data_IF_606110803809
#
_entry.id   IF_606110803809
#
_cell.length_a   1.000
_cell.length_b   1.000
_cell.length_c   1.000
_cell.angle_alpha   90.00
_cell.angle_beta   90.00
_cell.angle_gamma   90.00
#
_symmetry.space_group_name_H-M   'P 1'
#
loop_
_entity.id
_entity.type
_entity.pdbx_description
1 polymer ?
#
# COMPACT_ATOMS: atom_id res chain seq x y z
N UNK A 1 -30.52 21.04 3.94
CA UNK A 1 -29.55 19.99 3.14
C UNK A 1 -28.41 20.35 3.81
N UNK A 2 -27.96 19.15 4.59
CA UNK A 2 -26.38 19.21 5.06
C UNK A 2 -25.49 18.63 4.42
N UNK A 3 -24.53 20.01 3.66
CA UNK A 3 -23.23 19.95 2.94
C UNK A 3 -22.71 18.62 3.31
N UNK A 4 -22.48 17.75 2.23
CA UNK A 4 -21.50 16.51 2.73
C UNK A 4 -20.11 17.43 2.68
N UNK A 5 -19.58 16.78 4.01
CA UNK A 5 -18.03 17.17 3.78
C UNK A 5 -16.97 16.49 3.28
N UNK A 6 -16.41 17.37 2.67
CA UNK A 6 -15.18 16.69 1.20
C UNK A 6 -14.68 15.44 2.31
N UNK A 7 -14.20 14.89 1.24
CA UNK A 7 -14.05 12.87 1.91
C UNK A 7 -12.63 13.51 2.56
N UNK A 8 -11.77 14.46 2.04
CA UNK A 8 -10.75 14.85 2.90
C UNK A 8 -10.65 15.39 4.52
N UNK A 9 -12.41 15.30 4.95
CA UNK A 9 -12.13 15.91 6.10
C UNK A 9 -12.55 15.10 6.90
N UNK A 10 -12.92 13.82 6.35
CA UNK A 10 -13.13 12.53 7.47
C UNK A 10 -11.68 12.07 7.40
N UNK A 11 -11.82 10.97 8.73
CA UNK A 11 -10.59 9.68 9.11
C UNK A 11 -10.90 8.96 7.74
N UNK A 12 -10.15 7.99 7.54
CA UNK A 12 -10.07 6.55 6.68
C UNK A 12 -10.54 5.72 7.35
N UNK A 13 -11.74 4.53 6.81
CA UNK A 13 -12.07 3.53 7.53
C UNK A 13 -10.91 2.93 8.13
N UNK A 14 -9.67 3.22 7.77
CA UNK A 14 -8.44 2.05 8.16
C UNK A 14 -7.66 2.66 9.57
N UNK A 15 -7.94 4.18 9.42
CA UNK A 15 -7.55 4.84 10.72
C UNK A 15 -7.92 3.94 12.08
N UNK A 16 -6.90 3.79 12.88
CA UNK A 16 -7.03 3.12 14.46
C UNK A 16 -7.61 1.76 13.84
N UNK A 17 -7.67 0.77 12.68
CA UNK A 17 -8.00 -0.43 12.63
C UNK A 17 -7.08 -1.24 13.46
N UNK A 18 -8.05 -2.37 14.36
CA UNK A 18 -6.54 -2.76 14.99
C UNK A 18 -6.31 -3.54 14.32
N UNK A 19 -4.76 -4.74 14.25
CA UNK A 19 -4.07 -5.99 13.44
C UNK A 19 -3.70 -5.60 12.12
N UNK A 20 -3.86 -4.52 11.71
CA UNK A 20 -3.25 -3.85 10.29
C UNK A 20 -2.22 -2.58 10.74
N UNK A 21 -1.20 -2.56 9.79
CA UNK A 21 -0.46 -1.48 9.65
C UNK A 21 -0.50 -0.70 8.55
N UNK A 22 -1.73 0.69 9.11
CA UNK A 22 -2.23 1.46 8.03
C UNK A 22 -0.77 3.09 8.51
N UNK A 23 -0.58 3.38 7.15
CA UNK A 23 0.40 4.66 7.30
C UNK A 23 -0.77 6.13 7.85
N UNK A 24 -0.26 7.22 8.51
CA UNK A 24 -1.22 8.48 8.51
C UNK A 24 -0.89 9.04 7.34
N UNK A 25 0.29 8.95 6.07
CA UNK A 25 0.79 9.89 5.01
C UNK A 25 -0.98 9.10 4.05
N UNK A 26 -1.19 7.99 4.29
CA UNK A 26 -2.40 7.24 3.63
C UNK A 26 -3.66 8.22 3.19
N UNK A 27 -3.42 9.05 4.78
CA UNK A 27 -5.24 9.75 5.22
C UNK A 27 -5.08 11.19 4.34
N UNK A 28 -4.48 11.26 3.71
CA UNK A 28 -4.35 12.49 2.88
C UNK A 28 -4.34 12.17 1.18
N UNK A 29 -4.21 11.05 0.79
CA UNK A 29 -4.47 10.11 -0.52
C UNK A 29 -5.45 10.27 -0.74
N UNK A 30 -6.17 11.10 -1.48
CA UNK A 30 -7.70 11.19 -2.47
C UNK A 30 -7.42 11.71 -3.83
N UNK A 31 -7.74 11.02 -4.42
CA UNK A 31 -7.27 11.27 -6.15
C UNK A 31 -8.72 11.53 -6.67
N UNK A 32 -8.93 12.54 -7.41
CA UNK A 32 -10.36 12.69 -7.47
C UNK A 32 -11.77 12.10 -6.70
N UNK A 33 -11.48 13.03 -5.52
CA UNK A 33 -12.30 12.94 -4.28
C UNK A 33 -12.60 11.28 -4.01
N UNK A 34 -11.48 10.59 -3.96
CA UNK A 34 -11.72 8.87 -3.89
C UNK A 34 -10.61 8.55 -3.00
N UNK A 35 -10.37 8.14 -2.21
CA UNK A 35 -9.15 7.31 -1.32
C UNK A 35 -8.92 6.42 -2.47
N UNK A 36 -7.33 7.04 -2.44
CA UNK A 36 -6.60 5.39 -3.31
C UNK A 36 -6.50 4.12 -1.70
N UNK A 37 -6.06 3.13 -2.93
CA UNK A 37 -6.11 1.56 -2.30
C UNK A 37 -4.87 2.11 -1.08
N UNK A 38 -4.81 1.47 0.05
CA UNK A 38 -3.84 1.54 1.17
C UNK A 38 -2.56 0.71 0.62
N UNK A 39 -1.51 1.31 1.62
CA UNK A 39 -0.11 0.15 1.31
C UNK A 39 -0.37 -1.66 1.28
N UNK A 40 -1.07 -1.69 2.85
CA UNK A 40 -1.38 -2.87 3.57
C UNK A 40 -2.03 -3.32 2.36
N UNK A 41 -2.93 -3.37 1.38
CA UNK A 41 -3.55 -3.55 0.34
C UNK A 41 -3.28 -4.01 -1.21
N UNK A 42 -2.53 -3.09 -1.09
CA UNK A 42 -1.57 -2.65 -2.73
C UNK A 42 -0.15 -4.23 -2.18
N UNK A 43 0.18 -4.24 -1.10
CA UNK A 43 0.78 -5.06 -0.52
C UNK A 43 0.72 -6.68 -0.87
N UNK A 44 -0.63 -6.87 -0.18
CA UNK A 44 -1.39 -7.95 -0.40
C UNK A 44 -1.63 -8.45 -1.96
N UNK A 45 -1.68 -7.36 -2.70
CA UNK A 45 -2.25 -7.27 -4.54
C UNK A 45 -1.15 -8.05 -4.98
N UNK A 46 0.41 -7.57 -4.51
CA UNK A 46 1.32 -7.65 -5.17
C UNK A 46 1.63 -9.28 -4.80
N UNK A 47 1.79 -9.88 -3.22
CA UNK A 47 1.66 -11.06 -2.77
C UNK A 47 1.14 -11.98 -3.42
N UNK A 48 -0.02 -11.61 -3.69
CA UNK A 48 -1.38 -12.31 -4.64
C UNK A 48 -1.52 -12.71 -6.26
N UNK A 49 -0.63 -11.82 -6.69
CA UNK A 49 -0.51 -11.47 -8.24
C UNK A 49 -2.08 -11.03 -8.70
N UNK A 50 -2.88 -10.39 -8.19
CA UNK A 50 -3.83 -9.35 -8.92
C UNK A 50 -3.97 -8.43 -8.63
N UNK A 51 -4.34 -7.70 -10.34
CA UNK A 51 -4.21 -6.13 -10.16
C UNK A 51 -5.95 -5.57 -9.51
N UNK A 52 -6.03 -4.56 -9.56
CA UNK A 52 -7.52 -4.12 -8.55
C UNK A 52 -6.98 -2.31 -9.08
N UNK A 53 -7.83 -2.19 -9.80
CA UNK A 53 -7.78 -0.80 -10.28
C UNK A 53 -8.58 0.48 -10.04
N UNK A 54 -8.87 1.77 -9.06
CA UNK A 54 -9.09 2.16 -7.80
C UNK A 54 -10.30 2.17 -8.53
N UNK A 55 -11.15 2.29 -9.64
CA UNK A 55 -12.26 2.62 -10.33
C UNK A 55 -13.12 1.16 -9.85
N UNK A 56 -13.00 -0.28 -9.45
CA UNK A 56 -13.40 -0.87 -8.90
C UNK A 56 -12.95 -1.13 -7.43
N UNK A 57 -11.78 -0.61 -6.42
CA UNK A 57 -11.94 -0.33 -5.53
C UNK A 57 -12.42 0.60 -5.02
N UNK A 58 -13.23 1.60 -5.47
CA UNK A 58 -14.17 2.31 -4.91
C UNK A 58 -15.73 1.70 -4.76
N UNK A 59 -16.11 0.78 -5.67
CA UNK A 59 -17.20 -0.08 -5.78
C UNK A 59 -17.49 -0.75 -4.39
N UNK A 60 -16.22 -1.33 -4.37
CA UNK A 60 -16.32 -2.16 -2.67
C UNK A 60 -17.06 -1.26 -1.59
N UNK A 61 -17.86 -2.28 -0.65
CA UNK A 61 -18.37 -1.11 0.74
C UNK A 61 -17.48 -1.29 1.53
N UNK A 62 -17.14 -0.78 2.35
CA UNK A 62 -16.29 -0.72 3.79
C UNK A 62 -16.13 -1.74 4.43
N UNK A 63 -17.01 -2.92 4.79
CA UNK A 63 -16.80 -3.75 5.17
C UNK A 63 -15.99 -4.82 3.99
N UNK A 64 -15.73 -5.28 3.06
CA UNK A 64 -15.21 -5.77 2.30
C UNK A 64 -13.54 -5.39 2.07
N UNK A 65 -13.55 -4.03 2.01
CA UNK A 65 -12.06 -2.94 1.99
C UNK A 65 -11.54 -3.75 3.20
N UNK A 66 -12.29 -3.44 4.39
CA UNK A 66 -11.53 -3.73 5.75
C UNK A 66 -11.15 -4.96 5.58
N UNK A 67 -12.00 -6.36 5.13
CA UNK A 67 -11.50 -7.29 5.25
C UNK A 67 -10.39 -8.01 4.35
N UNK A 68 -10.45 -7.04 3.00
CA UNK A 68 -8.87 -7.17 2.41
C UNK A 68 -8.00 -6.46 2.93
N UNK A 69 -7.97 -5.02 3.91
CA UNK A 69 -6.87 -5.08 4.43
C UNK A 69 -6.65 -5.93 5.57
N UNK A 70 -7.34 -6.67 5.99
CA UNK A 70 -7.41 -7.99 7.60
C UNK A 70 -6.57 -9.41 7.03
N UNK A 71 -7.64 -9.56 5.86
CA UNK A 71 -6.45 -11.33 5.19
C UNK A 71 -5.62 -11.05 5.44
N UNK A 72 -4.57 -12.01 6.02
CA UNK A 72 -3.25 -12.39 5.85
C UNK A 72 -2.93 -12.70 4.41
N UNK A 73 -2.06 -12.82 4.15
CA UNK A 73 -0.65 -13.14 2.88
C UNK A 73 0.67 -13.97 3.08
N UNK A 74 0.52 -14.45 4.49
CA UNK A 74 1.73 -15.05 5.26
C UNK A 74 2.45 -16.48 4.42
N UNK A 75 1.46 -17.23 3.87
CA UNK A 75 2.06 -18.66 3.25
C UNK A 75 0.66 -18.30 2.24
N UNK A 76 1.35 -19.76 1.39
CA UNK A 76 0.57 -19.64 -0.08
C UNK A 76 -0.80 -20.12 0.28
N UNK A 77 -1.46 -20.77 0.90
CA UNK A 77 -2.77 -20.80 1.23
C UNK A 77 -3.83 -19.88 1.52
N UNK A 78 -3.19 -18.70 2.29
CA UNK A 78 -3.78 -17.41 2.26
C UNK A 78 -3.61 -16.50 1.54
N UNK A 79 -2.71 -16.85 0.63
CA UNK A 79 -1.95 -15.96 -0.56
C UNK A 79 -3.35 -16.31 -1.77
N UNK A 80 -3.49 -17.61 -1.83
CA UNK A 80 -4.83 -18.41 -2.65
C UNK A 80 -5.83 -17.73 -1.83
N UNK A 81 -6.11 -17.84 -0.79
CA UNK A 81 -7.49 -17.35 -0.61
C UNK A 81 -7.65 -15.81 -0.38
N UNK A 82 -6.81 -15.55 -0.39
CA UNK A 82 -6.73 -13.36 -0.66
C UNK A 82 -6.98 -12.96 -2.43
N UNK A 83 -6.17 -13.84 -3.44
CA UNK A 83 -6.73 -14.33 -4.42
C UNK A 83 -8.03 -14.40 -5.07
N UNK A 84 -8.44 -15.21 -4.58
CA UNK A 84 -9.80 -15.99 -5.07
C UNK A 84 -11.03 -14.93 -4.34
N UNK A 85 -10.80 -14.79 -3.06
CA UNK A 85 -11.57 -13.51 -2.51
C UNK A 85 -11.72 -12.27 -3.38
N UNK A 86 -10.32 -11.63 -3.73
CA UNK A 86 -10.28 -9.96 -4.72
C UNK A 86 -11.34 -10.63 -5.43
N UNK A 87 -10.77 -11.84 -6.60
CA UNK A 87 -11.05 -12.04 -7.69
C UNK A 87 -12.93 -12.15 -7.75
N UNK A 88 -13.48 -12.34 -6.68
CA UNK A 88 -14.60 -12.88 -6.40
C UNK A 88 -15.53 -11.18 -6.41
N UNK A 89 -14.75 -10.61 -5.73
CA UNK A 89 -15.11 -8.80 -5.59
C UNK A 89 -15.24 -8.61 -6.54
N UNK A 90 -14.09 -8.44 -7.42
CA UNK A 90 -14.07 -7.86 -8.62
C UNK A 90 -14.96 -8.28 -9.38
N UNK A 91 -15.66 -9.55 -9.86
CA UNK A 91 -16.82 -10.31 -10.68
C UNK A 91 -17.90 -9.68 -10.48
N UNK A 92 -18.12 -9.74 -8.85
CA UNK A 92 -19.53 -9.46 -8.60
C UNK A 92 -19.79 -8.22 -8.79
N UNK A 93 -18.60 -7.64 -8.95
CA UNK A 93 -18.71 -5.88 -8.46
C UNK A 93 -19.21 -4.90 -10.70
N UNK A 94 -18.54 -5.55 -11.11
CA UNK A 94 -17.93 -5.31 -12.66
C UNK A 94 -18.53 -6.09 -14.00
N UNK A 95 -18.76 -7.82 -13.12
CA UNK A 95 -18.73 -8.49 -14.21
C UNK A 95 -17.77 -9.55 -14.79
N UNK A 96 -16.56 -8.67 -15.00
CA UNK A 96 -15.11 -8.79 -14.96
C UNK A 96 -13.69 -9.81 -14.92
N UNK A 97 -13.41 -10.60 -15.36
CA UNK A 97 -12.53 -11.34 -14.53
C UNK A 97 -11.09 -10.50 -13.99
N UNK A 98 -10.77 -10.81 -12.90
CA UNK A 98 -9.48 -9.87 -12.36
C UNK A 98 -8.49 -9.98 -13.33
N UNK A 99 -7.59 -8.99 -12.99
CA UNK A 99 -6.69 -9.23 -14.27
C UNK A 99 -5.23 -9.56 -13.22
N UNK A 100 -4.71 -10.69 -13.73
CA UNK A 100 -3.72 -11.68 -12.93
C UNK A 100 -2.21 -10.39 -13.38
N UNK A 101 -1.05 -10.97 -12.64
CA UNK A 101 -0.40 -9.83 -12.30
C UNK A 101 0.94 -10.91 -12.10
N UNK A 102 2.20 -10.51 -12.57
CA UNK A 102 3.52 -11.35 -12.28
C UNK A 102 3.70 -11.25 -10.50
N UNK A 103 3.81 -12.43 -9.92
CA UNK A 103 4.30 -12.48 -8.74
C UNK A 103 5.63 -12.37 -8.61
N UNK A 104 6.48 -11.66 -7.80
CA UNK A 104 8.01 -11.70 -8.25
C UNK A 104 8.23 -12.01 -6.90
N UNK A 105 8.96 -13.04 -6.68
CA UNK A 105 9.66 -14.46 -5.94
C UNK A 105 10.25 -13.88 -5.00
N UNK A 106 11.12 -13.25 -5.43
CA UNK A 106 12.55 -12.28 -4.82
C UNK A 106 12.69 -11.00 -4.84
N UNK A 107 11.46 -10.43 -4.18
CA UNK A 107 10.95 -8.63 -4.12
C UNK A 107 12.14 -8.16 -3.24
N UNK A 108 12.39 -6.73 -3.54
CA UNK A 108 13.22 -6.11 -3.40
C UNK A 108 13.02 -5.44 -1.33
N UNK A 109 11.82 -5.31 -1.04
CA UNK A 109 11.79 -5.02 0.14
C UNK A 109 12.12 -6.85 1.37
N UNK A 110 11.99 -7.90 0.54
CA UNK A 110 11.98 -8.78 1.27
C UNK A 110 14.02 -9.19 1.36
N UNK A 111 14.22 -8.76 0.84
CA UNK A 111 15.93 -8.83 0.73
C UNK A 111 16.51 -7.73 1.75
N UNK A 112 16.70 -8.05 3.01
CA UNK A 112 17.36 -7.42 3.55
C UNK A 112 18.96 -7.21 3.97
N UNK A 113 19.86 -7.58 2.77
CA UNK A 113 21.33 -7.39 3.49
C UNK A 113 21.28 -6.39 1.99
N UNK A 114 20.61 -5.92 1.17
CA UNK A 114 20.69 -5.18 0.48
C UNK A 114 19.83 -4.17 0.39
N UNK A 115 20.13 -2.59 0.59
CA UNK A 115 19.53 -1.44 0.24
C UNK A 115 18.96 -1.54 -1.38
N UNK A 116 17.99 -1.90 -2.05
CA UNK A 116 17.64 -1.01 -3.70
C UNK A 116 18.25 0.13 -3.82
N UNK A 117 18.72 0.01 -4.92
CA UNK A 117 20.23 1.03 -5.85
C UNK A 117 18.97 2.22 -6.09
N UNK A 118 18.05 2.48 -6.57
CA UNK A 118 17.19 3.23 -6.86
C UNK A 118 15.97 3.51 -6.01
N UNK A 119 15.95 3.02 -4.90
CA UNK A 119 15.62 3.88 -3.42
C UNK A 119 16.42 4.23 -2.80
N UNK A 120 17.46 3.99 -2.80
CA UNK A 120 18.94 4.75 -1.71
C UNK A 120 18.97 6.18 -2.76
N UNK A 121 19.23 5.83 -4.11
CA UNK A 121 19.50 7.25 -5.00
C UNK A 121 17.98 8.51 -5.02
N UNK A 122 16.57 7.82 -4.54
CA UNK A 122 15.64 8.57 -4.33
C UNK A 122 15.70 9.12 -2.51
N UNK A 123 16.04 8.07 -1.87
CA UNK A 123 16.54 8.67 -0.37
C UNK A 123 17.42 10.11 -0.39
N UNK A 124 18.18 9.92 -1.15
CA UNK A 124 19.67 10.81 -1.35
C UNK A 124 18.80 11.80 -1.74
N UNK A 125 17.76 11.60 -3.00
CA UNK A 125 17.13 13.66 -3.65
C UNK A 125 16.47 13.87 -2.67
N UNK A 126 16.16 13.40 -1.49
CA UNK A 126 15.24 13.72 -0.06
C UNK A 126 16.19 14.32 0.98
N UNK A 127 17.56 14.04 0.32
CA UNK A 127 18.64 14.40 1.89
C UNK A 127 18.45 13.39 2.79
N UNK A 128 18.24 12.40 2.26
CA UNK A 128 18.64 11.19 3.19
C UNK A 128 19.32 9.78 2.82
N UNK A 129 19.98 9.21 4.11
CA UNK A 129 20.77 8.13 3.65
C UNK A 129 20.64 6.92 4.38
N UNK A 130 19.87 5.54 3.91
CA UNK A 130 19.37 5.03 4.56
C UNK A 130 20.56 3.82 4.69
N UNK A 131 20.87 3.45 5.68
CA UNK A 131 21.76 2.32 5.95
C UNK A 131 21.20 1.12 6.23
N UNK A 132 21.89 0.22 5.89
CA UNK A 132 21.14 -1.45 6.13
C UNK A 132 20.61 -1.77 7.42
N UNK A 133 21.35 -0.90 8.41
CA UNK A 133 20.77 -1.18 9.77
C UNK A 133 19.39 -1.20 9.98
N UNK A 134 19.48 0.39 9.25
CA UNK A 134 17.86 1.06 9.32
C UNK A 134 16.82 0.47 8.94
N UNK A 135 17.38 -0.06 7.28
CA UNK A 135 16.44 -0.97 6.42
C UNK A 135 16.09 -2.24 6.92
N UNK A 136 17.26 -2.79 8.00
CA UNK A 136 16.88 -4.17 8.63
C UNK A 136 15.38 -3.74 9.89
N UNK A 137 15.55 -2.30 10.25
CA UNK A 137 14.49 -2.22 11.49
C UNK A 137 13.33 -1.73 11.29
N UNK A 138 13.16 -1.67 9.50
CA UNK A 138 11.64 -1.03 9.13
C UNK A 138 10.95 -2.79 8.90
N UNK A 139 9.38 -2.52 9.05
CA UNK A 139 8.43 -3.24 8.80
C UNK A 139 8.33 -3.69 7.45
N UNK A 140 7.95 -5.13 6.82
CA UNK A 140 7.98 -5.57 5.95
C UNK A 140 7.56 -4.69 4.39
N UNK A 141 5.68 -3.87 5.79
CA UNK A 141 5.18 -3.07 4.63
C UNK A 141 5.58 -2.01 4.65
N UNK A 142 6.44 -1.61 5.74
CA UNK A 142 7.60 -0.08 4.96
C UNK A 142 8.24 -0.14 4.18
N UNK A 143 9.43 -1.18 4.34
CA UNK A 143 9.97 -1.10 2.59
C UNK A 143 9.11 -1.18 2.04
N UNK A 144 7.96 -2.15 1.67
CA UNK A 144 7.15 -2.14 0.60
C UNK A 144 6.56 -0.49 0.37
N UNK A 145 6.47 0.22 1.09
CA UNK A 145 5.81 1.43 0.81
C UNK A 145 6.98 2.57 0.35
N UNK A 146 8.09 2.21 0.82
CA UNK A 146 9.12 2.95 -0.01
C UNK A 146 9.73 2.29 -1.28
N UNK A 147 9.51 1.60 -1.51
CA UNK A 147 9.47 0.67 -3.00
C UNK A 147 9.00 1.67 -4.37
N UNK A 148 7.52 1.36 -3.62
CA UNK A 148 6.18 1.70 -4.38
C UNK A 148 6.01 3.06 -4.45
N UNK A 149 6.50 3.68 -3.21
CA UNK A 149 6.51 5.42 -3.78
C UNK A 149 7.73 6.25 -4.01
N UNK A 150 8.74 5.52 -4.32
CA UNK A 150 9.62 5.79 -4.77
C UNK A 150 9.73 6.15 -6.26
N UNK A 151 8.87 4.82 -7.21
CA UNK A 151 8.50 4.81 -8.05
C UNK A 151 7.30 4.98 -8.55
N UNK A 152 6.56 6.16 -7.69
CA UNK A 152 5.72 6.60 -8.40
C UNK A 152 5.71 8.05 -8.83
N UNK A 153 5.43 8.78 -9.83
CA UNK A 153 5.32 9.95 -9.97
C UNK A 153 4.83 11.41 -9.62
N UNK A 154 3.51 10.71 -8.85
CA UNK A 154 2.96 11.71 -8.47
C UNK A 154 3.73 12.78 -6.98
N UNK A 155 4.17 13.74 -7.52
CA UNK A 155 4.79 14.90 -6.99
C UNK A 155 5.82 14.99 -5.77
N UNK A 156 6.03 13.74 -5.72
CA UNK A 156 6.71 12.94 -4.20
C UNK A 156 6.35 13.06 -3.18
N UNK A 157 5.12 14.28 -2.84
CA UNK A 157 5.02 14.17 -1.36
C UNK A 157 4.75 13.16 -0.76
N UNK A 158 3.65 12.46 -1.23
CA UNK A 158 3.62 10.62 -0.20
C UNK A 158 5.15 10.08 0.02
N UNK A 159 6.45 10.16 -0.14
CA UNK A 159 7.39 9.76 -0.45
C UNK A 159 8.04 10.54 0.79
N UNK A 160 8.38 11.64 0.95
CA UNK A 160 8.40 12.95 1.81
C UNK A 160 7.91 12.80 3.28
N UNK A 161 6.74 12.42 3.30
CA UNK A 161 5.67 12.09 4.64
C UNK A 161 6.27 10.32 5.21
N UNK A 162 6.14 9.79 4.33
CA UNK A 162 6.83 8.19 4.44
C UNK A 162 7.96 8.51 5.09
N UNK A 163 9.23 9.09 4.39
CA UNK A 163 10.38 9.06 5.32
C UNK A 163 10.29 9.52 6.76
N UNK A 164 9.14 10.80 6.75
CA UNK A 164 9.02 11.34 8.11
C UNK A 164 8.79 10.77 8.87
N UNK A 165 7.42 10.07 8.54
CA UNK A 165 6.51 8.97 9.49
C UNK A 165 7.91 7.45 9.81
N UNK A 166 8.25 7.37 9.15
CA UNK A 166 9.11 5.92 9.02
C UNK A 166 10.68 6.68 10.67
N UNK A 167 10.83 8.20 10.13
CA UNK A 167 11.82 8.07 11.03
C UNK A 167 12.78 8.21 10.17
N UNK A 168 13.44 8.64 9.09
CA UNK A 168 14.56 8.08 8.53
C UNK A 168 15.28 9.97 8.36
N UNK A 169 14.55 10.58 8.78
CA UNK A 169 14.81 11.79 8.36
C UNK A 169 16.38 12.01 9.82
N UNK A 170 17.49 11.77 9.64
CA UNK A 170 18.48 11.85 10.49
C UNK A 170 19.55 11.33 10.20
N UNK A 171 20.66 12.53 9.78
CA UNK A 171 21.86 12.22 9.86
C UNK A 171 23.02 13.56 10.63
#
# INVERSE_FOLDING_TARGET
MKKKLPLSSRPSEFKNLPDIEYFLFEEEFIEKNVRCIPMIVRFRMDKAGIKLKLAEWCRFSVDERIALAKKSCSNEEEVKEYNRYLSCLIKNYTGNQATAMNVDESPAWANLNKVPVALSEKLKSFGCDLSIQQWNKLTELQRFALLKLSRESHENKNFSKAIKEFKLTGG
#
